data_IF_794733739253
#
_entry.id   IF_794733739253
#
_cell.length_a   1.000
_cell.length_b   1.000
_cell.length_c   1.000
_cell.angle_alpha   90.00
_cell.angle_beta   90.00
_cell.angle_gamma   90.00
#
_symmetry.space_group_name_H-M   'P 1'
#
loop_
_entity.id
_entity.type
_entity.pdbx_description
1 polymer ?
#
# COMPACT_ATOMS: atom_id res chain seq x y z
N UNK A 1 -25.86 -17.91 -16.03
CA UNK A 1 -26.58 -17.19 -15.14
C UNK A 1 -27.92 -16.70 -15.76
N UNK A 2 -28.78 -17.22 -14.62
CA UNK A 2 -30.27 -16.81 -14.37
C UNK A 2 -31.11 -17.60 -15.55
N UNK A 3 -32.13 -16.86 -15.22
CA UNK A 3 -33.27 -17.86 -16.12
C UNK A 3 -34.81 -16.93 -16.04
N UNK A 4 -35.68 -16.91 -16.99
CA UNK A 4 -36.82 -15.87 -17.03
C UNK A 4 -37.92 -16.56 -16.57
N UNK A 5 -38.36 -16.66 -15.30
CA UNK A 5 -39.26 -17.27 -14.68
C UNK A 5 -40.35 -16.19 -14.59
N UNK A 6 -41.94 -16.77 -14.77
CA UNK A 6 -43.48 -16.24 -14.90
C UNK A 6 -43.40 -15.07 -15.50
N UNK A 7 -42.71 -14.26 -15.72
CA UNK A 7 -42.53 -13.21 -16.88
C UNK A 7 -41.24 -12.49 -16.24
N UNK A 8 -40.40 -12.26 -14.95
CA UNK A 8 -39.34 -11.63 -14.34
C UNK A 8 -38.24 -12.54 -14.60
N UNK A 9 -37.13 -11.76 -14.68
CA UNK A 9 -35.64 -12.32 -15.02
C UNK A 9 -35.14 -12.70 -13.62
N UNK A 10 -34.69 -13.89 -12.99
CA UNK A 10 -34.04 -14.36 -12.05
C UNK A 10 -32.77 -14.51 -12.48
N UNK A 11 -31.77 -13.88 -11.42
CA UNK A 11 -30.18 -14.20 -11.18
C UNK A 11 -29.73 -15.71 -10.82
N UNK A 12 -29.24 -16.13 -11.12
CA UNK A 12 -28.45 -17.87 -11.24
C UNK A 12 -27.26 -17.82 -11.24
N UNK A 13 -26.12 -17.42 -10.40
CA UNK A 13 -24.83 -17.13 -10.40
C UNK A 13 -24.30 -18.26 -9.32
N UNK A 14 -22.74 -18.85 -10.35
CA UNK A 14 -22.36 -20.38 -9.75
C UNK A 14 -20.98 -19.70 -9.34
N UNK A 15 -20.47 -19.43 -8.41
CA UNK A 15 -18.78 -19.17 -8.28
C UNK A 15 -18.24 -20.16 -8.26
N UNK A 16 -17.22 -19.87 -8.69
CA UNK A 16 -16.31 -21.12 -9.19
C UNK A 16 -15.16 -21.53 -8.02
N UNK A 17 -15.12 -20.38 -7.14
CA UNK A 17 -14.65 -21.19 -5.68
C UNK A 17 -15.35 -20.83 -4.99
N UNK A 18 -15.64 -21.92 -3.75
CA UNK A 18 -16.08 -21.97 -2.51
C UNK A 18 -15.62 -21.45 -1.71
N UNK A 19 -14.52 -20.20 -1.86
CA UNK A 19 -13.81 -19.52 -0.64
C UNK A 19 -14.10 -18.19 -0.71
N UNK A 20 -14.55 -17.84 -1.77
CA UNK A 20 -15.64 -16.30 -1.05
C UNK A 20 -15.96 -15.89 0.12
N UNK A 21 -15.25 -16.72 1.17
CA UNK A 21 -16.17 -16.62 2.22
C UNK A 21 -15.75 -15.33 3.27
N UNK A 22 -13.98 -15.18 2.81
CA UNK A 22 -13.99 -14.05 3.67
C UNK A 22 -13.01 -12.29 3.50
N UNK A 23 -12.58 -12.38 2.31
CA UNK A 23 -12.28 -11.18 2.12
C UNK A 23 -13.30 -10.24 0.60
N UNK A 24 -13.36 -10.88 0.00
CA UNK A 24 -14.40 -10.56 -1.15
C UNK A 24 -15.67 -10.15 -0.44
N UNK A 25 -16.12 -10.89 0.13
CA UNK A 25 -18.12 -11.34 0.69
C UNK A 25 -18.18 -9.62 0.62
N UNK A 26 -17.87 -8.63 0.70
CA UNK A 26 -18.77 -6.90 0.88
C UNK A 26 -18.57 -6.72 -0.75
N UNK A 27 -17.61 -7.07 -0.90
CA UNK A 27 -18.05 -6.71 -2.90
C UNK A 27 -18.82 -7.78 -3.34
N UNK A 28 -18.95 -8.86 -3.19
CA UNK A 28 -19.84 -9.41 -3.53
C UNK A 28 -21.55 -9.54 -3.17
N UNK A 29 -21.78 -8.95 -2.27
CA UNK A 29 -23.13 -8.18 -1.52
C UNK A 29 -23.02 -7.05 -2.30
N UNK A 30 -22.00 -5.82 -2.39
CA UNK A 30 -22.80 -4.72 -3.46
C UNK A 30 -22.68 -5.24 -4.69
N UNK A 31 -22.19 -6.31 -5.42
CA UNK A 31 -22.16 -6.76 -6.76
C UNK A 31 -23.69 -7.26 -6.74
N UNK A 32 -23.96 -8.33 -6.28
CA UNK A 32 -25.68 -8.92 -5.97
C UNK A 32 -26.16 -7.60 -6.00
N UNK A 33 -26.19 -6.57 -4.98
CA UNK A 33 -27.34 -5.12 -4.92
C UNK A 33 -27.61 -4.53 -5.88
N UNK A 34 -26.68 -5.07 -6.91
CA UNK A 34 -26.17 -3.83 -8.11
C UNK A 34 -27.08 -5.01 -8.89
N UNK A 35 -27.01 -6.06 -9.52
CA UNK A 35 -27.55 -6.70 -10.31
C UNK A 35 -29.16 -7.06 -10.19
N UNK A 36 -29.43 -7.31 -8.52
CA UNK A 36 -30.81 -7.12 -8.31
C UNK A 36 -31.62 -5.65 -8.50
N UNK A 37 -30.83 -4.74 -8.97
CA UNK A 37 -31.40 -3.71 -9.75
C UNK A 37 -31.88 -3.41 -10.80
N UNK A 38 -31.05 -4.22 -11.42
CA UNK A 38 -30.51 -4.65 -13.20
C UNK A 38 -32.33 -5.43 -13.96
N UNK A 39 -33.08 -5.39 -14.85
CA UNK A 39 -34.03 -6.17 -14.89
C UNK A 39 -33.31 -6.11 -16.52
N UNK A 40 -33.21 -7.41 -16.88
CA UNK A 40 -32.65 -7.59 -18.25
C UNK A 40 -33.91 -7.30 -19.34
N UNK A 41 -33.94 -7.13 -20.57
CA UNK A 41 -35.16 -6.62 -21.62
C UNK A 41 -35.29 -7.64 -22.61
N UNK A 42 -36.45 -8.39 -22.53
CA UNK A 42 -36.83 -9.38 -23.83
C UNK A 42 -36.08 -8.45 -25.46
N UNK A 43 -35.31 -9.22 -26.60
CA UNK A 43 -35.03 -8.66 -27.68
C UNK A 43 -34.66 -6.90 -27.37
N UNK A 44 -33.50 -6.59 -26.85
CA UNK A 44 -33.15 -6.12 -27.22
C UNK A 44 -31.55 -6.34 -26.93
N UNK A 45 -30.72 -5.45 -27.70
CA UNK A 45 -29.44 -5.84 -27.69
C UNK A 45 -28.56 -5.15 -26.57
N UNK A 46 -27.20 -6.00 -26.21
CA UNK A 46 -27.19 -5.80 -25.03
C UNK A 46 -26.44 -4.51 -25.18
N UNK A 47 -25.74 -3.49 -24.41
CA UNK A 47 -24.98 -2.28 -24.78
C UNK A 47 -24.18 -2.11 -22.99
N UNK A 48 -23.20 -1.26 -22.92
CA UNK A 48 -22.12 -1.09 -22.07
C UNK A 48 -22.64 0.70 -21.50
N UNK A 49 -23.36 0.61 -21.00
CA UNK A 49 -23.50 2.00 -20.17
C UNK A 49 -22.30 2.21 -18.72
N UNK A 50 -22.12 3.65 -19.03
CA UNK A 50 -21.37 4.18 -18.23
C UNK A 50 -22.01 5.61 -17.38
N UNK A 51 -22.41 5.09 -15.85
CA UNK A 51 -22.78 5.19 -15.08
C UNK A 51 -22.42 7.06 -14.54
N UNK A 52 -21.10 7.00 -14.64
CA UNK A 52 -20.66 8.09 -13.91
C UNK A 52 -20.13 9.16 -15.10
N UNK A 53 -21.01 9.23 -16.03
CA UNK A 53 -20.85 10.48 -17.14
C UNK A 53 -21.61 10.49 -17.96
N UNK A 54 -22.35 11.64 -17.99
CA UNK A 54 -23.30 12.12 -19.19
C UNK A 54 -23.55 11.83 -20.32
N UNK A 55 -22.31 11.41 -20.96
CA UNK A 55 -22.24 10.98 -22.39
C UNK A 55 -22.05 9.36 -22.17
N UNK A 56 -22.54 8.65 -20.96
CA UNK A 56 -22.57 7.15 -21.21
C UNK A 56 -21.34 6.37 -21.58
N UNK A 57 -20.25 6.80 -21.96
CA UNK A 57 -19.18 6.77 -22.13
C UNK A 57 -17.94 6.30 -21.27
N UNK A 58 -17.60 4.67 -21.07
CA UNK A 58 -16.35 4.77 -20.36
C UNK A 58 -14.85 5.42 -20.62
N UNK A 59 -14.46 6.20 -19.80
CA UNK A 59 -13.06 6.64 -19.63
C UNK A 59 -12.37 5.79 -18.33
N UNK A 60 -11.31 6.13 -18.85
CA UNK A 60 -10.14 6.05 -17.72
C UNK A 60 -10.05 6.80 -16.31
N UNK A 61 -10.40 7.84 -17.36
CA UNK A 61 -10.92 9.29 -16.37
C UNK A 61 -11.78 9.12 -15.31
N UNK A 62 -13.46 9.04 -16.10
CA UNK A 62 -14.48 9.16 -15.63
C UNK A 62 -14.30 7.97 -13.95
N UNK A 63 -13.95 6.76 -14.46
CA UNK A 63 -13.84 5.64 -13.64
C UNK A 63 -12.81 5.93 -12.85
N UNK A 64 -11.79 6.49 -12.46
CA UNK A 64 -10.87 7.57 -11.76
C UNK A 64 -11.43 8.27 -10.95
N UNK A 65 -12.19 9.26 -11.36
CA UNK A 65 -12.83 10.21 -10.94
C UNK A 65 -13.53 9.46 -10.20
N UNK A 66 -14.99 9.28 -10.52
CA UNK A 66 -16.06 8.00 -9.26
C UNK A 66 -15.16 7.32 -8.79
N UNK A 67 -14.40 6.76 -8.49
CA UNK A 67 -13.72 5.57 -7.56
C UNK A 67 -13.32 6.48 -6.38
N UNK A 68 -12.15 7.88 -6.89
CA UNK A 68 -11.76 8.86 -6.21
C UNK A 68 -12.94 9.48 -5.31
N UNK A 69 -14.00 9.80 -5.64
CA UNK A 69 -15.35 10.59 -5.26
C UNK A 69 -16.02 9.43 -4.13
N UNK A 70 -16.02 8.21 -4.15
CA UNK A 70 -16.62 7.12 -3.75
C UNK A 70 -15.45 6.78 -2.37
N UNK A 71 -14.39 6.87 -2.73
CA UNK A 71 -13.87 6.47 -1.65
C UNK A 71 -13.04 7.66 -0.53
N UNK A 72 -13.17 8.80 -1.17
CA UNK A 72 -13.78 10.05 0.03
C UNK A 72 -14.80 10.06 0.72
N UNK A 73 -15.23 9.34 0.78
CA UNK A 73 -16.95 9.24 1.57
C UNK A 73 -16.58 8.52 2.60
N UNK A 74 -16.00 7.57 3.02
CA UNK A 74 -15.84 7.06 4.17
C UNK A 74 -14.85 6.05 5.16
N UNK A 75 -14.83 6.80 6.13
CA UNK A 75 -13.89 5.81 6.91
C UNK A 75 -12.32 5.92 6.96
N UNK A 76 -11.12 5.02 7.44
CA UNK A 76 -10.10 4.91 7.48
C UNK A 76 -9.61 4.98 5.96
N UNK A 77 -10.46 4.16 4.72
CA UNK A 77 -9.51 4.68 3.34
C UNK A 77 -9.70 5.91 3.27
N UNK A 78 -10.82 6.79 3.67
CA UNK A 78 -10.39 8.39 3.19
C UNK A 78 -8.72 8.87 3.47
N UNK A 79 -8.47 8.18 4.68
CA UNK A 79 -6.96 8.58 5.05
C UNK A 79 -5.72 7.96 4.36
N UNK A 80 -6.29 6.71 4.24
CA UNK A 80 -4.63 5.83 3.88
C UNK A 80 -4.73 6.32 1.75
N UNK A 81 -6.34 6.80 1.21
CA UNK A 81 -6.12 7.57 0.03
C UNK A 81 -5.58 8.75 0.05
N UNK A 82 -5.66 9.88 0.59
CA UNK A 82 -5.19 11.09 1.00
C UNK A 82 -3.76 10.77 0.82
N UNK A 83 -3.21 10.02 2.19
CA UNK A 83 -1.94 9.78 2.40
C UNK A 83 -1.12 9.20 0.74
N UNK A 84 -1.92 8.23 0.18
CA UNK A 84 -1.28 7.76 -1.19
C UNK A 84 -1.60 8.95 -2.04
N UNK A 85 -1.95 9.33 -2.18
CA UNK A 85 -2.19 11.07 -3.25
C UNK A 85 -1.31 11.74 -2.82
N UNK A 86 -0.93 12.36 -1.92
CA UNK A 86 0.01 13.37 -1.26
C UNK A 86 1.79 12.75 -1.20
N UNK A 87 1.43 11.13 -1.14
CA UNK A 87 2.98 10.80 -1.16
C UNK A 87 3.36 10.29 -2.85
N UNK A 88 2.38 10.15 -3.97
CA UNK A 88 1.98 10.25 -5.43
C UNK A 88 3.16 12.05 -5.79
N UNK A 89 2.95 13.14 -4.99
CA UNK A 89 3.34 14.35 -5.21
C UNK A 89 4.74 14.39 -5.22
N UNK A 90 5.26 13.67 -4.54
CA UNK A 90 6.42 13.55 -3.65
C UNK A 90 7.49 13.65 -4.86
N UNK A 91 8.50 14.17 -4.95
CA UNK A 91 9.66 13.88 -6.34
C UNK A 91 10.71 13.20 -5.72
N UNK A 92 10.09 11.75 -6.05
CA UNK A 92 11.61 10.80 -5.80
C UNK A 92 10.99 9.83 -7.16
N UNK A 93 12.27 9.01 -6.87
CA UNK A 93 11.75 7.48 -8.35
C UNK A 93 10.97 7.19 -8.45
N UNK A 94 10.01 6.80 -9.08
CA UNK A 94 8.69 6.07 -9.53
C UNK A 94 8.63 4.60 -8.90
N UNK A 95 9.85 4.01 -8.97
CA UNK A 95 10.20 2.56 -7.99
C UNK A 95 9.60 2.83 -6.75
N UNK A 96 9.74 3.70 -6.12
CA UNK A 96 10.42 4.13 -4.39
C UNK A 96 8.92 4.72 -4.42
N UNK A 97 8.24 5.11 -4.99
CA UNK A 97 6.42 5.66 -4.86
C UNK A 97 5.69 4.19 -4.49
N UNK A 98 6.20 3.24 -5.68
CA UNK A 98 5.71 2.20 -6.03
C UNK A 98 5.39 1.02 -5.03
N UNK A 99 6.91 1.00 -4.06
CA UNK A 99 7.03 0.08 -3.09
C UNK A 99 6.62 0.89 -1.86
N UNK A 100 6.67 1.96 -2.02
CA UNK A 100 5.73 2.35 -0.65
C UNK A 100 3.93 2.65 -0.69
N UNK A 101 3.35 2.15 -2.00
CA UNK A 101 2.14 1.99 -2.21
C UNK A 101 1.85 0.68 -1.65
N UNK A 102 2.87 -0.12 -2.70
CA UNK A 102 2.63 -1.82 -1.90
C UNK A 102 2.83 -2.01 -0.47
N UNK A 103 3.69 -1.06 0.25
CA UNK A 103 3.38 -0.93 1.76
C UNK A 103 2.14 -0.38 2.75
N UNK A 104 1.95 0.59 2.10
CA UNK A 104 0.32 0.95 2.89
C UNK A 104 -0.67 0.22 2.39
N UNK A 105 -0.90 -0.47 1.27
CA UNK A 105 -1.47 -1.79 1.03
C UNK A 105 -1.60 -2.95 1.97
N UNK A 106 -0.30 -3.09 2.48
CA UNK A 106 -0.29 -4.55 3.34
C UNK A 106 0.37 -5.90 2.20
N UNK A 107 0.84 -5.22 0.44
CA UNK A 107 1.19 -5.84 -0.16
C UNK A 107 2.61 -6.05 -0.76
N UNK A 108 3.50 -5.43 0.16
CA UNK A 108 4.91 -6.28 0.09
C UNK A 108 4.83 -7.74 0.07
N UNK A 109 5.97 -8.48 -0.88
CA UNK A 109 6.16 -9.67 -0.68
C UNK A 109 6.93 -10.54 0.45
N UNK A 110 6.60 -9.90 1.38
CA UNK A 110 6.73 -10.59 3.08
C UNK A 110 7.14 -12.05 2.77
N UNK A 111 7.44 -13.03 3.87
CA UNK A 111 7.21 -14.33 3.81
C UNK A 111 5.55 -14.45 4.32
N UNK A 112 5.09 -14.04 5.37
CA UNK A 112 3.61 -13.67 6.24
C UNK A 112 2.76 -13.48 4.51
N UNK A 113 3.25 -12.73 4.14
CA UNK A 113 2.40 -12.47 2.91
C UNK A 113 2.08 -12.99 2.12
N UNK A 114 3.37 -14.02 1.14
CA UNK A 114 3.58 -14.84 0.78
C UNK A 114 2.53 -16.10 1.14
N UNK A 115 2.73 -16.36 2.19
CA UNK A 115 2.35 -17.55 2.66
C UNK A 115 0.76 -17.49 2.51
N UNK A 116 0.41 -16.16 2.73
CA UNK A 116 -0.90 -15.98 2.77
C UNK A 116 -2.07 -16.21 1.36
N UNK A 117 -1.16 -16.22 0.48
CA UNK A 117 -1.35 -16.70 -0.96
C UNK A 117 -0.91 -17.60 -1.57
N UNK A 118 -0.85 -18.02 -0.70
CA UNK A 118 -0.79 -20.02 -0.60
C UNK A 118 0.89 -20.42 -1.03
N UNK A 119 1.96 -19.99 -0.59
CA UNK A 119 3.59 -20.43 -1.24
C UNK A 119 3.21 -20.83 0.16
N UNK A 120 3.57 -22.25 0.26
CA UNK A 120 4.06 -23.17 1.37
C UNK A 120 5.46 -22.27 1.92
N UNK A 121 4.93 -21.84 3.12
CA UNK A 121 6.22 -21.90 4.34
C UNK A 121 6.24 -22.66 5.00
N UNK A 122 6.69 -23.57 5.67
CA UNK A 122 6.74 -23.99 6.93
C UNK A 122 6.97 -22.65 8.03
N UNK A 123 5.84 -22.75 9.65
CA UNK A 123 6.76 -21.72 10.22
C UNK A 123 7.83 -21.38 10.83
N UNK A 124 8.92 -22.03 10.60
CA UNK A 124 10.28 -21.88 10.66
C UNK A 124 10.56 -20.93 9.42
N UNK A 125 10.45 -21.05 8.17
CA UNK A 125 10.49 -20.53 6.73
C UNK A 125 10.28 -19.26 6.85
N UNK A 126 8.61 -18.47 7.33
CA UNK A 126 8.14 -17.44 7.45
C UNK A 126 9.27 -16.45 8.71
N UNK A 127 10.22 -16.72 9.00
CA UNK A 127 11.13 -15.82 10.15
C UNK A 127 11.80 -14.64 9.13
N UNK A 128 11.98 -13.57 9.80
CA UNK A 128 12.33 -12.45 9.56
C UNK A 128 13.46 -12.61 8.85
N UNK A 129 14.12 -11.92 7.58
CA UNK A 129 15.73 -12.31 7.22
C UNK A 129 16.44 -11.45 7.72
N UNK A 130 16.51 -10.60 8.57
CA UNK A 130 17.20 -9.85 9.64
C UNK A 130 17.57 -10.31 10.55
N UNK A 131 16.63 -10.78 11.79
CA UNK A 131 16.76 -11.17 12.83
C UNK A 131 16.52 -12.96 13.38
N UNK A 132 15.87 -13.33 11.88
CA UNK A 132 15.99 -15.24 11.87
C UNK A 132 14.80 -15.22 13.12
N UNK A 133 14.53 -14.43 13.98
CA UNK A 133 13.41 -14.75 15.23
C UNK A 133 11.81 -14.69 14.96
N UNK A 134 11.52 -13.58 14.97
CA UNK A 134 9.86 -13.27 14.40
C UNK A 134 9.20 -13.39 12.94
N UNK A 135 8.64 -13.72 13.28
CA UNK A 135 7.59 -13.63 11.65
C UNK A 135 7.56 -12.30 10.58
N UNK A 136 7.91 -12.55 9.77
CA UNK A 136 8.70 -11.71 8.50
C UNK A 136 7.15 -10.94 8.03
N UNK A 137 6.53 -9.92 8.90
CA UNK A 137 5.52 -8.87 8.51
C UNK A 137 6.23 -7.73 7.60
N UNK A 138 5.36 -6.64 7.61
CA UNK A 138 6.07 -5.02 6.76
C UNK A 138 6.27 -4.85 8.29
N UNK A 139 5.30 -4.22 9.59
CA UNK A 139 5.38 -3.99 10.49
C UNK A 139 6.75 -4.37 11.71
N UNK A 140 7.33 -5.53 11.36
CA UNK A 140 7.83 -6.32 11.76
C UNK A 140 9.26 -5.98 10.79
N UNK A 141 9.80 -6.51 9.59
CA UNK A 141 10.41 -6.02 8.75
C UNK A 141 11.09 -4.43 8.73
N UNK A 142 10.02 -3.12 8.77
CA UNK A 142 10.07 -2.19 8.35
C UNK A 142 10.42 -1.55 9.97
N UNK A 143 10.14 -1.99 11.21
CA UNK A 143 9.64 -1.17 12.04
C UNK A 143 10.30 -1.31 13.51
N UNK A 144 9.56 -2.78 13.82
CA UNK A 144 10.11 -3.79 14.83
C UNK A 144 11.25 -4.57 14.72
N UNK A 145 12.03 -4.78 14.26
CA UNK A 145 12.68 -5.46 13.84
C UNK A 145 14.11 -5.18 14.35
N UNK A 146 15.07 -5.98 15.42
CA UNK A 146 16.18 -4.69 15.84
C UNK A 146 17.16 -4.54 14.22
N UNK A 147 17.08 -4.75 13.63
CA UNK A 147 18.26 -3.85 12.29
C UNK A 147 17.76 -3.12 11.89
N UNK A 148 16.53 -3.23 11.59
CA UNK A 148 15.56 -2.14 10.95
C UNK A 148 15.64 -0.71 12.04
N UNK A 149 15.31 -1.22 13.32
CA UNK A 149 15.54 -0.10 14.56
C UNK A 149 16.59 0.94 14.53
N UNK A 150 18.00 0.20 14.10
CA UNK A 150 18.82 0.40 14.66
C UNK A 150 19.03 1.58 13.29
N UNK A 151 19.23 0.94 12.09
CA UNK A 151 18.37 2.04 10.94
C UNK A 151 17.85 3.32 11.52
N UNK A 152 16.43 3.40 11.83
CA UNK A 152 15.94 4.12 12.20
C UNK A 152 16.34 5.13 13.15
N UNK A 153 17.20 4.83 14.11
CA UNK A 153 17.88 5.47 15.38
C UNK A 153 18.73 6.38 14.62
N UNK A 154 19.65 5.79 13.18
CA UNK A 154 20.84 6.73 13.08
C UNK A 154 20.39 7.63 12.29
N UNK A 155 18.97 7.38 11.63
CA UNK A 155 18.64 8.52 11.04
C UNK A 155 17.71 9.35 11.73
N UNK A 156 17.12 9.21 12.89
CA UNK A 156 16.63 10.35 13.92
C UNK A 156 18.00 10.62 14.69
N UNK A 157 19.05 10.26 14.77
CA UNK A 157 19.86 11.21 15.30
C UNK A 157 20.39 12.30 14.09
N UNK A 158 20.61 11.29 13.17
CA UNK A 158 21.17 12.18 11.74
C UNK A 158 20.06 13.74 11.49
N UNK A 159 18.41 13.17 11.99
CA UNK A 159 17.61 14.50 11.71
C UNK A 159 17.75 15.39 13.27
N UNK A 160 18.53 14.84 13.98
CA UNK A 160 18.26 15.30 15.42
C UNK A 160 16.45 15.57 16.12
N UNK A 161 15.85 14.54 15.46
CA UNK A 161 14.27 14.70 15.28
C UNK A 161 14.08 13.14 16.13
N UNK A 162 13.26 12.71 17.01
CA UNK A 162 13.05 11.33 17.47
C UNK A 162 12.26 10.89 17.02
N UNK A 163 12.07 10.08 15.73
CA UNK A 163 11.19 8.91 15.11
C UNK A 163 11.11 7.92 15.77
N UNK A 164 11.12 7.41 17.48
CA UNK A 164 10.76 6.71 18.30
C UNK A 164 8.70 6.05 17.39
N UNK A 165 9.38 5.18 16.85
CA UNK A 165 8.02 4.30 16.48
C UNK A 165 7.85 3.33 17.54
N UNK A 166 6.19 3.78 18.16
CA UNK A 166 6.07 2.59 19.57
C UNK A 166 5.08 2.35 18.74
N UNK A 167 4.39 0.75 18.89
CA UNK A 167 3.42 0.50 18.98
C UNK A 167 2.70 -0.02 17.34
N UNK A 168 1.36 0.18 16.73
CA UNK A 168 1.15 -0.78 15.67
C UNK A 168 1.24 0.22 14.50
N UNK A 169 2.80 0.05 14.10
CA UNK A 169 3.77 0.63 13.24
C UNK A 169 3.31 1.68 11.92
N UNK A 170 2.22 1.11 11.68
CA UNK A 170 1.67 1.54 9.72
C UNK A 170 0.44 2.35 10.18
N UNK A 171 -0.14 2.12 11.42
CA UNK A 171 -1.05 3.43 11.78
C UNK A 171 -0.70 4.55 12.31
N UNK A 172 0.28 4.35 13.42
CA UNK A 172 1.01 5.18 14.27
C UNK A 172 1.87 6.14 13.33
N UNK A 173 1.91 5.55 12.16
CA UNK A 173 2.72 7.03 11.05
C UNK A 173 2.06 7.46 10.16
N UNK A 174 0.69 6.74 9.98
CA UNK A 174 -0.28 8.05 9.22
C UNK A 174 -1.28 8.54 10.15
N UNK A 175 -1.35 8.55 11.63
CA UNK A 175 -1.19 8.95 12.18
C UNK A 175 -0.74 10.25 13.26
N UNK A 176 1.01 9.71 13.25
CA UNK A 176 1.76 10.95 13.45
C UNK A 176 2.12 11.91 12.11
N UNK A 177 1.72 11.81 10.68
CA UNK A 177 1.66 12.51 9.85
C UNK A 177 0.76 13.16 9.78
N UNK A 178 -0.59 13.42 11.29
CA UNK A 178 -1.28 14.86 11.40
C UNK A 178 -1.00 15.07 12.63
N UNK A 179 -0.26 14.33 13.35
CA UNK A 179 0.45 15.51 14.41
C UNK A 179 1.97 15.64 14.50
N UNK A 180 2.74 15.91 13.64
CA UNK A 180 3.65 16.57 13.05
C UNK A 180 3.22 17.78 12.90
N UNK A 181 2.94 18.95 13.87
CA UNK A 181 3.29 20.02 14.05
C UNK A 181 4.29 21.17 14.09
N UNK A 182 5.47 21.54 13.21
CA UNK A 182 6.82 21.76 13.93
C UNK A 182 7.38 21.48 12.22
N UNK A 183 8.23 22.71 12.23
CA UNK A 183 8.81 23.64 10.84
C UNK A 183 9.96 22.98 10.05
N UNK A 184 10.11 21.56 9.66
CA UNK A 184 10.84 20.93 9.15
C UNK A 184 9.80 20.69 8.32
N UNK A 185 10.13 20.85 6.81
CA UNK A 185 9.17 20.59 5.37
C UNK A 185 8.90 19.35 5.51
N UNK A 186 7.10 19.21 5.86
CA UNK A 186 7.09 17.94 5.78
C UNK A 186 7.01 16.82 4.50
N UNK A 187 7.06 17.84 2.97
CA UNK A 187 7.66 17.07 2.41
C UNK A 187 9.17 16.00 2.56
N UNK A 188 10.34 17.24 3.45
CA UNK A 188 11.72 16.18 3.63
C UNK A 188 11.74 14.77 4.44
N UNK A 189 10.73 15.02 5.38
CA UNK A 189 10.31 14.04 6.42
C UNK A 189 10.18 12.68 5.60
N UNK A 190 9.04 13.00 4.41
CA UNK A 190 8.41 11.89 3.50
C UNK A 190 9.70 11.33 2.89
N UNK A 191 10.48 12.18 1.85
CA UNK A 191 11.36 11.61 1.46
C UNK A 191 12.75 11.26 2.18
N UNK A 192 12.47 11.64 3.27
CA UNK A 192 13.68 10.54 4.11
C UNK A 192 13.12 9.12 4.26
N UNK A 193 11.79 9.25 4.89
CA UNK A 193 11.63 8.12 5.26
C UNK A 193 10.92 6.97 4.37
N UNK A 194 10.58 7.80 2.96
CA UNK A 194 10.51 6.34 1.91
C UNK A 194 11.83 5.90 1.23
N UNK A 195 12.73 7.11 1.35
CA UNK A 195 14.19 6.73 1.23
C UNK A 195 14.68 4.97 1.86
N UNK A 196 14.29 5.61 3.88
CA UNK A 196 14.84 4.10 4.43
C UNK A 196 14.06 3.36 4.13
N UNK A 197 12.82 3.10 4.27
CA UNK A 197 12.11 2.04 3.68
C UNK A 197 12.31 1.64 2.52
N UNK A 198 12.82 2.18 1.35
CA UNK A 198 13.05 1.63 0.47
C UNK A 198 14.74 0.70 0.20
N UNK A 199 15.78 1.54 1.48
CA UNK A 199 17.05 0.58 1.18
C UNK A 199 16.78 -0.21 2.46
N UNK A 200 15.79 -0.44 3.33
CA UNK A 200 15.54 -1.89 4.25
C UNK A 200 14.78 -2.76 3.21
N UNK A 201 13.64 -2.12 2.46
CA UNK A 201 13.35 -3.36 1.60
C UNK A 201 14.57 -4.55 0.59
N UNK A 202 15.40 -3.22 -0.18
CA UNK A 202 16.29 -3.66 -0.89
C UNK A 202 17.23 -4.84 0.03
N UNK A 203 17.66 -4.13 1.06
CA UNK A 203 18.84 -4.62 1.90
C UNK A 203 17.85 -6.21 2.20
N UNK A 204 16.81 -6.38 2.55
CA UNK A 204 16.46 -7.49 2.57
C UNK A 204 16.15 -8.80 1.28
N UNK A 205 15.92 -7.94 0.24
CA UNK A 205 15.73 -8.93 -0.90
C UNK A 205 17.19 -9.36 -1.69
N UNK A 206 18.47 -8.82 -1.05
CA UNK A 206 19.86 -8.79 -1.26
C UNK A 206 19.85 -9.91 -0.54
N UNK A 207 19.79 -10.02 0.96
CA UNK A 207 19.81 -11.50 2.04
C UNK A 207 19.14 -12.48 1.41
N UNK A 208 17.96 -12.33 0.51
CA UNK A 208 17.07 -13.13 0.31
C UNK A 208 17.81 -13.76 -1.16
N UNK A 209 18.40 -13.34 -2.01
CA UNK A 209 18.06 -13.72 -3.59
C UNK A 209 19.84 -13.58 -3.69
N UNK A 210 21.04 -13.07 -2.62
CA UNK A 210 22.03 -12.74 -3.17
C UNK A 210 22.70 -13.91 -1.89
N UNK A 211 22.15 -14.26 -0.69
CA UNK A 211 22.80 -14.50 0.52
C UNK A 211 23.91 -13.87 1.15
N UNK A 212 23.92 -12.66 0.61
CA UNK A 212 24.72 -12.06 1.33
C UNK A 212 24.73 -11.56 2.67
N UNK A 213 25.40 -11.91 3.50
CA UNK A 213 25.26 -11.34 5.30
C UNK A 213 26.03 -10.42 5.10
N UNK A 214 25.88 -9.04 5.09
CA UNK A 214 26.65 -7.75 5.20
C UNK A 214 26.15 -6.81 5.90
N UNK A 215 27.15 -6.78 7.02
CA UNK A 215 26.35 -5.67 8.31
C UNK A 215 25.58 -4.83 8.03
N UNK A 216 24.53 -4.88 8.36
CA UNK A 216 23.11 -3.98 7.74
C UNK A 216 22.99 -2.64 8.20
N UNK A 217 23.77 -1.62 8.70
CA UNK A 217 23.92 -0.28 9.45
C UNK A 217 24.08 0.42 8.34
N UNK A 218 26.20 0.98 8.58
CA UNK A 218 26.70 1.93 8.21
C UNK A 218 26.60 2.14 6.57
N UNK A 219 26.61 0.97 5.22
CA UNK A 219 26.67 0.84 4.17
C UNK A 219 25.03 1.24 3.70
N UNK A 220 24.11 0.66 4.52
CA UNK A 220 22.65 1.51 4.49
C UNK A 220 22.25 2.53 4.66
N UNK A 221 22.74 3.11 6.35
CA UNK A 221 21.97 4.49 6.18
C UNK A 221 23.24 5.06 5.46
N UNK A 222 23.88 4.80 5.06
CA UNK A 222 24.98 6.17 4.52
C UNK A 222 24.20 6.76 3.28
N UNK A 223 24.04 5.07 2.16
CA UNK A 223 22.68 4.87 1.01
C UNK A 223 21.62 5.96 1.61
N UNK A 224 20.76 5.35 2.80
CA UNK A 224 19.60 6.74 2.76
C UNK A 224 19.84 8.27 3.09
N UNK A 225 21.17 8.20 3.94
CA UNK A 225 21.57 10.14 3.87
C UNK A 225 21.77 10.38 2.68
N UNK A 226 22.76 9.68 1.68
CA UNK A 226 23.21 10.26 -0.24
C UNK A 226 21.62 10.36 -0.64
N UNK A 227 20.98 9.06 -0.93
CA UNK A 227 19.69 9.06 -1.70
C UNK A 227 18.98 10.07 -1.22
N UNK A 228 18.34 10.26 -0.01
CA UNK A 228 17.41 11.18 1.10
C UNK A 228 18.46 13.00 0.07
N UNK A 229 19.19 12.87 0.20
CA UNK A 229 19.54 14.48 0.06
C UNK A 229 19.49 14.53 -1.31
N UNK A 230 19.87 13.67 -2.35
CA UNK A 230 19.89 13.63 -4.04
C UNK A 230 18.46 13.90 -3.97
N UNK A 231 17.69 13.32 -3.87
CA UNK A 231 16.27 13.64 -4.07
C UNK A 231 15.52 14.81 -3.23
N UNK A 232 16.34 15.15 -2.23
CA UNK A 232 15.73 16.71 -2.19
C UNK A 232 16.26 17.61 -2.53
N UNK A 233 17.93 17.92 -3.30
CA UNK A 233 18.42 18.58 -3.95
C UNK A 233 17.63 18.76 -5.67
N UNK A 234 17.57 17.48 -5.70
CA UNK A 234 16.89 17.69 -7.52
C UNK A 234 15.71 18.37 -7.70
N UNK A 235 14.87 18.37 -6.60
CA UNK A 235 13.69 19.69 -6.74
C UNK A 235 13.79 20.84 -6.02
N UNK A 236 14.11 21.81 -6.17
CA UNK A 236 13.97 23.43 -5.94
C UNK A 236 12.72 24.44 -5.29
N UNK A 237 11.76 22.69 -5.26
CA UNK A 237 10.63 23.38 -4.36
C UNK A 237 11.38 22.92 -3.05
N UNK A 238 12.05 22.11 -2.53
CA UNK A 238 12.90 21.63 -1.37
C UNK A 238 13.88 22.36 -0.91
N UNK A 239 14.38 23.40 -1.92
CA UNK A 239 15.83 23.95 -1.42
C UNK A 239 15.60 25.70 -1.12
N UNK A 240 13.97 25.74 -1.31
CA UNK A 240 13.78 27.62 -1.19
C UNK A 240 13.21 27.37 0.48
N UNK A 241 14.38 28.16 1.33
CA UNK A 241 14.26 28.54 2.85
C UNK A 241 14.14 29.98 2.72
#
# INVERSE_FOLDING_TARGET
>A
MGDWEAGSWKWCLKWISGDVENQEAPGLLEFQNLLEKAEPKRNIVDAFDWYSNTDKIFTVKSCYLNLMQSLSTSGEDASLIRVMNLALKVKIPSKVKFLRLRLFLDRLPTRCQLSKRGLGFNVHERVCAFCFTFDENIGHLMFECQSSKCIWKEISVWLEFDMLFSGDNMKNFLSSFTLLKGMVDKKRKWVIWMTTCWFVWNKRNTIMFKKEIVDISEVVVFNIKLFSWIWLVIDSSYTQE
#
